data_IF_410553350187
#
_entry.id   IF_410553350187
#
_cell.length_a   1.000
_cell.length_b   1.000
_cell.length_c   1.000
_cell.angle_alpha   90.00
_cell.angle_beta   90.00
_cell.angle_gamma   90.00
#
_symmetry.space_group_name_H-M   'P 1'
#
loop_
_entity.id
_entity.type
_entity.pdbx_description
1 polymer ?
#
# COMPACT_ATOMS: atom_id res chain seq x y z
N UNK A 1 -24.78 -17.22 15.48
CA UNK A 1 -24.59 -15.82 14.76
C UNK A 1 -23.62 -16.05 13.45
N UNK A 2 -23.60 -16.65 11.99
CA UNK A 2 -22.42 -17.37 11.65
C UNK A 2 -21.59 -15.97 11.54
N UNK A 3 -20.50 -15.89 11.83
CA UNK A 3 -19.59 -14.85 11.39
C UNK A 3 -19.01 -15.12 9.93
N UNK A 4 -19.28 -14.36 9.07
CA UNK A 4 -19.11 -14.19 7.44
C UNK A 4 -17.67 -13.83 7.70
N UNK A 5 -16.92 -14.74 7.60
CA UNK A 5 -15.35 -14.62 7.12
C UNK A 5 -15.22 -14.37 5.71
N UNK A 6 -14.99 -13.02 5.68
CA UNK A 6 -15.09 -12.33 4.77
C UNK A 6 -13.98 -13.15 3.56
N UNK A 7 -14.84 -13.44 2.53
CA UNK A 7 -14.11 -14.67 1.42
C UNK A 7 -13.17 -13.87 0.10
N UNK A 8 -12.65 -12.51 0.60
CA UNK A 8 -12.17 -11.48 0.06
C UNK A 8 -10.89 -10.62 0.43
N UNK A 9 -10.54 -11.49 1.86
CA UNK A 9 -9.14 -10.72 2.12
C UNK A 9 -8.27 -10.78 1.57
N UNK A 10 -7.30 -10.22 0.96
CA UNK A 10 -6.13 -9.78 -0.06
C UNK A 10 -4.95 -10.17 1.13
N UNK A 11 -4.29 -11.19 0.79
CA UNK A 11 -2.79 -11.55 1.56
C UNK A 11 -1.47 -9.73 0.99
N UNK A 12 -1.18 -9.53 2.48
CA UNK A 12 0.34 -8.84 1.99
C UNK A 12 1.85 -9.70 1.34
N UNK A 13 2.26 -8.90 0.57
CA UNK A 13 3.71 -9.38 0.14
C UNK A 13 4.44 -9.28 1.15
N UNK A 14 5.11 -10.74 2.31
CA UNK A 14 6.11 -10.60 2.85
C UNK A 14 7.37 -10.91 2.99
N UNK A 15 7.75 -11.38 1.61
CA UNK A 15 9.39 -11.54 1.09
C UNK A 15 9.39 -10.12 0.37
N UNK A 16 10.70 -9.55 0.88
CA UNK A 16 11.17 -8.53 0.15
C UNK A 16 11.78 -8.97 -1.21
N UNK A 17 12.31 -10.19 -1.61
CA UNK A 17 12.73 -10.68 -2.89
C UNK A 17 11.42 -10.59 -3.75
N UNK A 18 10.42 -11.12 -3.51
CA UNK A 18 8.78 -10.65 -4.35
C UNK A 18 8.53 -9.23 -4.54
N UNK A 19 8.78 -8.75 -3.57
CA UNK A 19 8.74 -6.99 -3.38
C UNK A 19 9.79 -6.36 -4.75
N UNK A 20 11.08 -6.50 -4.48
CA UNK A 20 11.61 -6.23 -5.49
C UNK A 20 11.56 -7.34 -7.12
N UNK A 21 11.08 -8.52 -7.01
CA UNK A 21 11.05 -8.87 -8.84
C UNK A 21 9.65 -7.96 -9.18
N UNK A 22 8.58 -7.70 -8.54
CA UNK A 22 6.94 -6.83 -8.68
C UNK A 22 7.88 -5.28 -8.85
N UNK A 23 8.35 -4.56 -8.54
CA UNK A 23 9.60 -3.56 -8.97
C UNK A 23 9.85 -3.80 -10.50
N UNK A 24 11.19 -4.73 -10.61
CA UNK A 24 11.30 -4.80 -11.47
C UNK A 24 10.95 -4.88 -12.94
N UNK A 25 9.28 -6.05 -12.59
CA UNK A 25 8.10 -6.06 -13.56
C UNK A 25 7.76 -4.97 -14.08
N UNK A 26 7.21 -4.14 -13.11
CA UNK A 26 6.61 -3.32 -13.06
C UNK A 26 6.97 -2.42 -13.91
N UNK A 27 8.26 -1.83 -13.91
CA UNK A 27 9.19 -0.78 -14.33
C UNK A 27 9.44 -1.10 -15.49
N UNK A 28 9.84 -2.23 -16.32
CA UNK A 28 9.50 -3.16 -17.68
C UNK A 28 8.65 -2.77 -18.14
N UNK A 29 7.52 -2.81 -17.57
CA UNK A 29 6.27 -2.73 -17.89
C UNK A 29 5.64 -1.44 -18.26
N UNK A 30 5.71 -0.34 -17.47
CA UNK A 30 5.48 1.32 -16.95
C UNK A 30 5.67 1.92 -16.25
N UNK A 31 6.48 2.70 -16.22
CA UNK A 31 7.37 3.90 -15.24
C UNK A 31 5.67 4.37 -13.89
N UNK A 32 4.61 4.49 -14.93
CA UNK A 32 3.08 4.61 -14.02
C UNK A 32 3.00 3.52 -13.28
N UNK A 33 3.07 2.51 -13.27
CA UNK A 33 2.37 1.11 -12.75
C UNK A 33 3.84 1.04 -11.71
N UNK A 34 4.79 0.93 -11.84
CA UNK A 34 5.83 0.68 -11.36
C UNK A 34 5.37 1.76 -10.23
N UNK A 35 5.25 2.92 -10.12
CA UNK A 35 5.56 4.09 -9.20
C UNK A 35 4.33 4.00 -8.53
N UNK A 36 2.98 3.70 -8.95
CA UNK A 36 1.35 3.48 -7.97
C UNK A 36 2.13 2.64 -7.21
N UNK A 37 2.53 1.07 -7.57
CA UNK A 37 2.97 -0.10 -6.60
C UNK A 37 3.84 0.56 -5.21
N UNK A 38 5.25 0.79 -5.62
CA UNK A 38 5.72 1.74 -4.93
C UNK A 38 5.63 2.83 -3.71
N UNK A 39 4.61 3.71 -3.86
CA UNK A 39 3.81 5.36 -3.59
C UNK A 39 2.88 3.69 -2.74
N UNK A 40 1.98 3.49 -3.38
CA UNK A 40 1.06 2.13 -1.77
C UNK A 40 2.03 1.25 -1.40
N UNK A 41 3.04 0.65 -1.64
CA UNK A 41 3.87 0.30 -0.47
C UNK A 41 4.49 1.24 0.62
N UNK A 42 4.79 2.50 0.12
CA UNK A 42 5.65 3.07 1.13
C UNK A 42 4.89 4.26 1.90
N UNK A 43 3.58 4.01 1.32
CA UNK A 43 2.34 5.22 1.94
C UNK A 43 1.47 5.09 2.69
N UNK A 44 1.42 3.48 2.89
CA UNK A 44 -0.36 2.76 3.07
C UNK A 44 -1.45 3.36 3.12
N UNK A 45 -1.62 4.20 1.88
CA UNK A 45 -2.71 4.88 1.66
C UNK A 45 -3.66 4.24 0.69
N UNK A 46 -4.87 4.18 1.10
CA UNK A 46 -5.94 3.21 0.06
C UNK A 46 -5.62 3.78 -1.24
N UNK A 47 -6.37 2.88 -1.99
CA UNK A 47 -6.08 2.58 -3.49
C UNK A 47 -7.44 3.88 -3.63
N UNK A 48 -8.31 4.04 -3.19
CA UNK A 48 -8.92 5.42 -3.31
C UNK A 48 -8.77 6.44 -3.24
N UNK A 49 -7.78 7.03 -2.29
CA UNK A 49 -7.48 8.14 -2.37
C UNK A 49 -5.91 7.91 -3.00
N UNK A 50 -5.42 7.09 -3.29
CA UNK A 50 -4.21 7.45 -3.82
C UNK A 50 -4.53 7.74 -5.55
N UNK A 51 -5.33 7.34 -5.93
CA UNK A 51 -6.10 7.21 -7.43
C UNK A 51 -6.11 9.05 -7.81
N UNK A 52 -7.01 9.50 -7.34
CA UNK A 52 -7.43 11.31 -7.49
C UNK A 52 -6.12 12.21 -6.94
N UNK A 53 -5.03 11.47 -6.80
CA UNK A 53 -3.97 12.65 -6.37
C UNK A 53 -3.14 12.99 -7.36
N UNK A 54 -3.00 15.10 -7.38
CA UNK A 54 -2.36 15.02 -8.65
C UNK A 54 -0.61 15.33 -8.02
N UNK A 55 -0.04 16.19 -9.12
CA UNK A 55 1.22 16.03 -8.70
C UNK A 55 1.67 17.38 -7.47
N UNK A 56 0.95 18.52 -7.91
CA UNK A 56 0.74 19.24 -6.82
C UNK A 56 0.87 18.88 -5.15
N UNK A 57 0.13 17.73 -5.28
CA UNK A 57 -0.29 17.00 -4.04
C UNK A 57 0.80 16.52 -2.99
N UNK A 58 1.85 15.64 -3.75
CA UNK A 58 2.92 15.02 -3.07
C UNK A 58 4.43 15.73 -3.61
N UNK A 59 4.73 16.54 -4.43
CA UNK A 59 5.64 17.45 -5.07
C UNK A 59 6.04 18.33 -3.78
N UNK A 60 7.46 18.38 -3.95
CA UNK A 60 8.06 19.68 -2.91
C UNK A 60 7.21 19.49 -1.10
N UNK A 61 6.44 18.35 -0.76
CA UNK A 61 5.88 18.20 0.64
C UNK A 61 6.54 17.03 1.56
N UNK A 62 6.31 17.76 2.64
CA UNK A 62 6.75 16.60 3.63
C UNK A 62 5.68 15.53 4.62
N UNK A 63 4.50 16.04 4.06
CA UNK A 63 3.62 15.60 4.43
C UNK A 63 1.99 15.53 3.28
N UNK A 64 2.00 14.27 3.03
CA UNK A 64 0.67 14.22 2.42
C UNK A 64 -0.06 14.55 2.91
N UNK A 65 -1.55 15.59 2.89
CA UNK A 65 -2.45 15.80 3.05
C UNK A 65 -3.96 15.02 2.35
N UNK A 66 -4.52 14.37 2.96
CA UNK A 66 -5.90 13.66 2.33
C UNK A 66 -7.29 13.63 3.22
N UNK A 67 -7.73 14.11 2.70
CA UNK A 67 -9.30 13.54 3.05
C UNK A 67 -10.13 11.69 2.51
N UNK A 68 -9.84 11.11 3.59
CA UNK A 68 -9.74 10.10 2.95
C UNK A 68 -11.72 9.62 2.77
N UNK A 69 -12.49 9.07 1.38
CA UNK A 69 -13.26 8.69 1.28
C UNK A 69 -14.22 8.45 1.69
N UNK A 70 -13.47 7.30 2.34
CA UNK A 70 -14.74 6.37 3.41
C UNK A 70 -14.87 6.95 4.72
N UNK A 71 -13.97 7.70 5.49
CA UNK A 71 -14.14 8.29 6.94
C UNK A 71 -14.60 9.82 6.91
N UNK A 72 -14.40 11.02 5.95
CA UNK A 72 -13.86 11.96 5.57
C UNK A 72 -13.15 12.72 6.84
N UNK A 73 -12.17 12.04 7.39
CA UNK A 73 -11.20 12.26 8.21
C UNK A 73 -9.87 12.97 7.13
N UNK A 74 -9.55 14.16 7.65
CA UNK A 74 -8.24 14.97 6.89
C UNK A 74 -7.46 14.05 7.98
N UNK A 75 -6.67 13.19 7.09
CA UNK A 75 -4.77 12.42 7.14
C UNK A 75 -3.61 13.09 6.68
N UNK A 76 -2.61 13.37 7.75
CA UNK A 76 -1.43 13.53 7.88
C UNK A 76 -0.42 12.71 7.24
N UNK A 77 -0.31 12.00 6.17
CA UNK A 77 1.01 11.41 5.77
C UNK A 77 2.40 11.54 5.25
N UNK A 78 3.62 11.33 6.49
CA UNK A 78 5.09 11.64 6.02
C UNK A 78 5.62 10.96 5.08
N UNK A 79 6.16 11.75 4.22
CA UNK A 79 6.64 11.72 3.10
C UNK A 79 7.80 11.14 3.29
N UNK A 80 8.81 10.09 3.49
CA UNK A 80 9.91 9.30 4.10
C UNK A 80 11.23 9.77 2.44
N UNK A 81 12.33 10.01 2.89
CA UNK A 81 13.50 10.66 1.72
C UNK A 81 13.25 9.68 0.62
N UNK A 82 12.92 8.21 0.72
CA UNK A 82 13.15 7.60 -0.64
C UNK A 82 12.34 7.84 -1.04
N UNK A 83 10.72 7.75 -0.82
CA UNK A 83 9.40 7.91 -1.43
C UNK A 83 9.66 9.25 -1.60
N UNK A 84 10.31 10.22 -1.30
CA UNK A 84 10.43 11.81 -2.10
C UNK A 84 10.80 11.76 -3.25
N UNK A 85 12.43 11.19 -3.38
CA UNK A 85 13.49 11.04 -4.49
C UNK A 85 12.35 9.87 -5.68
N UNK A 86 11.42 8.86 -5.46
CA UNK A 86 10.84 8.22 -6.24
C UNK A 86 9.82 9.46 -6.73
N UNK A 87 9.22 10.46 -5.85
CA UNK A 87 8.33 11.41 -6.37
C UNK A 87 8.99 11.86 -7.57
N UNK A 88 9.99 12.90 -7.44
CA UNK A 88 10.76 13.70 -7.67
C UNK A 88 11.00 13.12 -9.78
N UNK A 89 11.74 12.34 -9.27
CA UNK A 89 11.96 10.78 -10.57
C UNK A 89 10.84 11.19 -11.53
N UNK A 90 9.92 10.35 -11.15
CA UNK A 90 8.12 10.01 -11.66
C UNK A 90 7.64 11.36 -12.27
N UNK A 91 7.86 12.33 -11.34
CA UNK A 91 7.26 13.70 -11.67
C UNK A 91 8.10 14.65 -12.21
N UNK A 92 9.45 14.26 -12.76
CA UNK A 92 9.98 15.09 -13.06
C UNK A 92 9.62 16.43 -14.48
N UNK A 93 8.96 15.60 -15.01
CA UNK A 93 8.36 16.00 -16.23
C UNK A 93 6.94 16.39 -16.32
N UNK A 94 5.96 16.67 -15.56
CA UNK A 94 5.25 16.54 -15.50
C UNK A 94 4.48 17.83 -14.53
N UNK A 95 3.12 18.56 -15.12
CA UNK A 95 2.89 19.93 -14.61
C UNK A 95 2.43 19.43 -13.03
N UNK A 96 2.26 20.66 -12.19
CA UNK A 96 1.82 20.44 -10.81
C UNK A 96 -0.23 19.86 -10.75
N UNK A 97 -0.33 20.63 -11.60
CA UNK A 97 -1.94 19.98 -12.39
C UNK A 97 -2.34 18.66 -12.47
N UNK A 98 -1.37 17.87 -13.12
CA UNK A 98 -1.43 16.50 -13.89
C UNK A 98 -1.90 15.78 -12.45
N UNK A 99 -2.76 15.02 -13.40
CA UNK A 99 -3.25 13.74 -12.76
C UNK A 99 -1.75 12.68 -12.34
N UNK A 100 -1.43 12.26 -10.49
CA UNK A 100 -0.55 11.37 -11.08
C UNK A 100 -0.44 10.12 -11.21
N UNK A 101 -1.28 9.74 -11.00
CA UNK A 101 -2.01 8.21 -11.96
C UNK A 101 -2.46 8.14 -12.97
N UNK A 102 -2.08 8.86 -14.06
CA UNK A 102 -3.33 9.07 -15.72
C UNK A 102 -3.77 7.95 -15.77
N UNK A 103 -5.22 7.52 -16.49
CA UNK A 103 -5.94 6.40 -17.27
C UNK A 103 -4.89 6.59 -18.34
N UNK A 104 -4.50 5.53 -19.27
CA UNK A 104 -4.43 5.04 -20.64
C UNK A 104 -5.23 5.40 -21.18
N UNK A 105 -6.29 5.74 -21.39
CA UNK A 105 -7.99 5.67 -21.84
C UNK A 105 -8.32 7.13 -21.28
N UNK A 106 -8.11 8.06 -22.18
CA UNK A 106 -8.49 9.35 -22.06
C UNK A 106 -7.52 10.01 -20.95
N UNK A 107 -8.89 11.50 -20.65
CA UNK A 107 -8.10 12.70 -19.44
C UNK A 107 -8.35 11.76 -18.13
N UNK A 108 -9.01 10.74 -17.45
CA UNK A 108 -9.07 10.72 -16.01
C UNK A 108 -8.35 10.05 -15.70
N UNK A 109 -8.22 9.47 -14.04
CA UNK A 109 -7.40 9.35 -13.04
C UNK A 109 -7.27 7.43 -13.28
N UNK A 110 -6.52 6.87 -13.13
CA UNK A 110 -6.64 5.61 -13.38
C UNK A 110 -7.61 5.23 -12.23
N UNK A 111 -8.69 3.66 -12.95
CA UNK A 111 -9.84 3.24 -12.21
C UNK A 111 -9.20 2.45 -11.04
N UNK A 112 -10.07 2.17 -10.40
CA UNK A 112 -9.69 0.93 -9.33
C UNK A 112 -9.50 -0.23 -10.17
N UNK A 113 -10.56 -0.54 -10.87
CA UNK A 113 -10.22 -2.28 -11.37
C UNK A 113 -8.95 -2.61 -12.23
N UNK A 114 -8.66 -1.20 -12.94
CA UNK A 114 -7.62 -0.82 -13.87
C UNK A 114 -5.86 -1.03 -12.73
N UNK A 115 -5.85 -0.22 -11.78
CA UNK A 115 -5.33 -0.28 -10.90
C UNK A 115 -4.72 -2.08 -10.08
N UNK A 116 -6.07 -2.78 -9.93
CA UNK A 116 -6.23 -4.30 -9.45
C UNK A 116 -5.66 -5.11 -10.26
N UNK A 117 -5.87 -4.81 -12.02
CA UNK A 117 -5.08 -5.41 -12.93
C UNK A 117 -4.01 -4.99 -13.11
N UNK A 118 -3.14 -4.29 -13.09
CA UNK A 118 -1.89 -4.12 -12.59
C UNK A 118 -1.33 -4.87 -11.96
N UNK A 119 -1.84 -4.59 -10.52
CA UNK A 119 -1.35 -5.23 -9.15
C UNK A 119 -0.89 -6.98 -9.04
N UNK A 120 -2.41 -7.01 -9.59
CA UNK A 120 -2.81 -8.91 -9.77
C UNK A 120 -2.01 -9.36 -10.74
N UNK A 121 -1.82 -8.80 -11.59
CA UNK A 121 -1.52 -9.16 -13.16
C UNK A 121 0.15 -9.41 -12.74
N UNK A 122 1.39 -8.61 -12.04
CA UNK A 122 2.28 -8.37 -11.66
C UNK A 122 2.80 -9.32 -10.68
N UNK A 123 1.98 -9.78 -9.85
CA UNK A 123 2.30 -10.53 -8.91
C UNK A 123 2.09 -12.30 -9.09
N UNK A 124 1.20 -11.86 -10.44
CA UNK A 124 1.02 -13.66 -11.36
C UNK A 124 2.53 -13.67 -11.63
N UNK A 125 2.65 -12.81 -12.76
CA UNK A 125 3.71 -12.26 -13.25
C UNK A 125 5.04 -13.06 -12.75
N UNK A 126 5.39 -12.75 -11.37
CA UNK A 126 6.47 -12.93 -10.27
C UNK A 126 6.16 -13.89 -9.71
N UNK A 127 5.27 -14.77 -9.36
CA UNK A 127 4.80 -16.31 -9.25
C UNK A 127 4.15 -16.05 -7.64
N UNK A 128 4.03 -14.56 -7.09
CA UNK A 128 3.71 -14.20 -6.22
C UNK A 128 2.51 -15.68 -5.83
N UNK A 129 2.12 -16.21 -4.70
CA UNK A 129 0.95 -16.82 -4.39
C UNK A 129 0.18 -16.08 -2.99
N UNK A 130 -1.15 -16.64 -3.35
CA UNK A 130 -2.06 -15.87 -2.46
C UNK A 130 -3.39 -15.09 -3.17
N UNK A 131 -3.79 -14.34 -2.24
CA UNK A 131 -4.73 -13.65 -2.61
C UNK A 131 -4.28 -12.16 -2.85
N UNK A 132 -4.02 -11.20 -4.14
CA UNK A 132 -3.35 -10.23 -4.19
C UNK A 132 -4.28 -9.30 -4.69
N UNK A 133 -4.13 -8.50 -4.59
CA UNK A 133 -5.27 -7.13 -5.00
C UNK A 133 -5.04 -5.27 -4.42
N UNK A 134 -5.65 -4.71 -5.16
CA UNK A 134 -5.20 -3.04 -4.40
C UNK A 134 -4.61 -2.65 -3.09
N UNK A 135 -5.63 -3.91 -2.16
CA UNK A 135 -5.16 -3.60 -0.30
C UNK A 135 -4.13 -4.14 -0.16
N UNK A 136 -3.21 -5.33 -0.87
CA UNK A 136 -1.96 -5.88 -0.68
C UNK A 136 -1.24 -4.66 -0.77
N UNK A 137 -1.16 -3.33 -0.92
CA UNK A 137 0.01 -2.76 -1.23
C UNK A 137 -0.07 -1.74 0.38
N UNK A 138 -1.39 -1.76 1.12
CA UNK A 138 -1.37 -1.04 2.39
C UNK A 138 -0.85 -2.04 3.19
N UNK A 139 -1.50 -3.95 3.35
CA UNK A 139 -1.17 -4.52 4.17
C UNK A 139 0.17 -5.06 3.74
N UNK A 140 0.56 -4.93 3.14
CA UNK A 140 2.41 -5.16 2.99
C UNK A 140 3.08 -4.07 3.29
N UNK A 141 2.64 -2.41 2.99
CA UNK A 141 3.30 -1.60 4.28
C UNK A 141 3.52 -1.98 5.39
N UNK A 142 2.16 -2.36 5.74
CA UNK A 142 1.69 -2.06 7.51
C UNK A 142 2.05 -3.46 8.20
N UNK A 143 2.34 -4.73 7.51
CA UNK A 143 3.38 -5.59 7.36
C UNK A 143 4.63 -5.89 8.10
N UNK A 144 5.37 -5.31 7.10
CA UNK A 144 7.16 -4.31 7.32
C UNK A 144 7.12 -3.70 7.78
N UNK A 145 6.07 -2.64 7.97
CA UNK A 145 6.35 -1.44 9.31
C UNK A 145 6.53 -2.40 10.99
N UNK A 146 5.12 -3.00 11.16
CA UNK A 146 5.00 -4.10 12.23
C UNK A 146 6.08 -4.85 12.27
N UNK A 147 6.85 -5.76 11.28
CA UNK A 147 7.94 -6.51 11.22
C UNK A 147 9.48 -5.67 11.33
N UNK A 148 9.85 -4.28 11.46
CA UNK A 148 10.71 -3.77 11.84
C UNK A 148 10.47 -2.95 13.33
N UNK A 149 8.79 -2.33 13.49
CA UNK A 149 8.86 -1.57 14.63
C UNK A 149 8.66 -2.52 15.94
N UNK A 150 7.76 -4.00 15.72
CA UNK A 150 7.24 -4.11 16.72
C UNK A 150 5.71 -3.44 17.24
N UNK A 151 5.72 -1.85 17.22
CA UNK A 151 4.69 -1.39 17.49
C UNK A 151 3.30 -0.90 17.05
N UNK A 152 2.61 -2.04 17.30
CA UNK A 152 1.22 -2.06 16.57
C UNK A 152 -0.01 -0.69 17.07
N UNK A 153 0.33 -0.08 18.27
CA UNK A 153 -0.38 1.08 18.26
C UNK A 153 -0.17 2.41 17.63
N UNK A 154 1.34 2.12 17.13
CA UNK A 154 1.62 3.19 15.69
C UNK A 154 0.85 2.65 14.60
N UNK A 155 1.29 1.24 14.31
CA UNK A 155 0.55 1.79 12.97
C UNK A 155 -1.33 1.46 12.96
N UNK A 156 -1.17 1.77 14.08
CA UNK A 156 -3.46 1.30 14.33
C UNK A 156 -3.17 2.74 14.68
N UNK A 157 -2.86 3.74 15.01
CA UNK A 157 -2.56 5.25 14.29
C UNK A 157 -2.81 5.53 12.94
N UNK A 158 -1.53 5.26 12.34
CA UNK A 158 -1.09 5.12 11.24
C UNK A 158 -2.65 4.91 10.32
N UNK A 159 -3.32 3.39 10.39
CA UNK A 159 -4.30 2.90 9.65
C UNK A 159 -5.53 3.44 9.74
N UNK A 160 -5.49 4.29 11.26
CA UNK A 160 -6.91 4.80 11.64
C UNK A 160 -7.58 3.43 12.31
N UNK A 161 -7.20 2.64 12.50
CA UNK A 161 -8.41 0.92 12.90
C UNK A 161 -8.64 1.24 14.48
N UNK A 162 -9.75 0.89 15.02
CA UNK A 162 -10.28 0.96 15.82
C UNK A 162 -9.78 -0.08 17.51
N UNK A 163 -8.72 -0.75 17.32
CA UNK A 163 -7.97 -1.71 17.96
C UNK A 163 -7.11 -2.03 17.61
N UNK A 164 -6.02 -2.21 18.37
CA UNK A 164 -4.42 -3.09 18.24
C UNK A 164 -4.76 -4.54 17.23
N UNK A 165 -5.80 -5.23 18.19
CA UNK A 165 -6.35 -6.33 17.17
C UNK A 165 -6.86 -6.25 15.58
N UNK A 166 -7.56 -5.37 15.37
CA UNK A 166 -8.02 -5.34 13.95
C UNK A 166 -6.79 -5.12 13.20
N UNK A 167 -5.71 -4.54 13.98
CA UNK A 167 -4.76 -4.07 13.22
C UNK A 167 -3.79 -5.13 12.48
N UNK A 168 -3.54 -5.97 13.49
CA UNK A 168 -2.69 -7.28 13.51
C UNK A 168 -3.51 -8.15 12.63
N UNK A 169 -4.85 -8.40 12.98
CA UNK A 169 -5.36 -9.33 11.85
C UNK A 169 -4.98 -8.70 10.38
N UNK A 170 -5.36 -7.44 10.37
CA UNK A 170 -5.54 -6.57 9.22
C UNK A 170 -4.22 -6.82 8.10
N UNK A 171 -3.02 -6.53 8.94
CA UNK A 171 -1.84 -7.11 7.93
C UNK A 171 -1.27 -8.48 7.78
N UNK A 172 -2.89 -9.56 8.34
CA UNK A 172 -2.48 -10.90 8.34
C UNK A 172 -1.29 -11.61 9.64
N UNK A 173 -0.97 -11.08 11.06
CA UNK A 173 -0.76 -11.57 11.79
C UNK A 173 -1.70 -12.15 12.72
N UNK A 174 -1.62 -13.88 12.80
CA UNK A 174 -2.62 -14.80 13.51
C UNK A 174 -2.01 -15.17 14.62
N UNK A 175 -2.88 -15.17 15.25
CA UNK A 175 -3.13 -16.17 17.13
C UNK A 175 -2.02 -17.01 16.77
N UNK A 176 -1.80 -17.69 15.79
CA UNK A 176 -0.94 -18.79 15.46
C UNK A 176 0.61 -18.40 15.69
N UNK A 177 0.61 -17.68 14.54
CA UNK A 177 2.05 -16.55 14.72
C UNK A 177 2.18 -16.44 16.45
N UNK A 178 0.92 -15.82 17.03
CA UNK A 178 1.57 -15.23 18.06
C UNK A 178 1.64 -16.36 19.24
N UNK A 179 1.40 -17.55 18.92
CA UNK A 179 1.78 -18.67 19.79
C UNK A 179 2.67 -19.53 19.46
N UNK A 180 3.58 -19.36 17.82
CA UNK A 180 4.77 -19.66 17.63
C UNK A 180 5.59 -18.85 18.54
N UNK A 181 5.51 -17.70 18.78
CA UNK A 181 6.30 -17.11 19.70
C UNK A 181 6.63 -17.19 20.91
N UNK A 182 5.04 -17.43 21.68
CA UNK A 182 5.07 -17.74 22.94
C UNK A 182 5.82 -19.13 23.10
N UNK A 183 5.42 -20.07 21.87
CA UNK A 183 6.81 -21.48 21.74
C UNK A 183 7.92 -21.16 22.31
N UNK A 184 8.86 -19.93 21.75
CA UNK A 184 10.12 -19.44 21.71
C UNK A 184 10.75 -18.73 23.15
N UNK A 185 9.90 -18.36 23.35
CA UNK A 185 9.87 -17.21 24.84
C UNK A 185 10.08 -18.28 26.13
N UNK A 186 11.01 -18.16 27.00
CA UNK A 186 11.50 -18.34 28.35
C UNK A 186 11.93 -17.56 29.03
N UNK A 187 11.96 -17.36 30.30
CA UNK A 187 12.32 -16.07 31.41
C UNK A 187 13.91 -17.22 31.89
#
# INVERSE_FOLDING_TARGET
MSERQGQNSVDPIRDPEQIRYMKEYLLHQSYRDYFLFVFGINSGIRISDIVPLRVMDVRNTEHLRIKEKKTGKIRKIRMTGALKQEIEKYTRQMADSDLLFPSRKGKDAIGREAAWRVINGAARACGIQGTIGTHTMRKTFGYHFYQQTKDVAMLQQIFGHSAPSVTLRYIGISDEMIDQVLEQFSL
#
